data_IF_065970740091
#
_entry.id   IF_065970740091
#
_cell.length_a   1.000
_cell.length_b   1.000
_cell.length_c   1.000
_cell.angle_alpha   90.00
_cell.angle_beta   90.00
_cell.angle_gamma   90.00
#
_symmetry.space_group_name_H-M   'P 1'
#
loop_
_entity.id
_entity.type
_entity.pdbx_description
1 polymer ?
#
# COMPACT_ATOMS: atom_id res chain seq x y z
N UNK A 1 -28.92 4.66 -14.08
CA UNK A 1 -29.70 3.41 -13.30
C UNK A 1 -28.38 2.68 -12.37
N UNK A 2 -29.13 2.48 -11.23
CA UNK A 2 -28.59 2.75 -10.10
C UNK A 2 -28.46 1.04 -9.78
N UNK A 3 -26.64 0.28 -9.97
CA UNK A 3 -26.99 -0.47 -10.09
C UNK A 3 -25.08 -1.11 -9.46
N UNK A 4 -25.05 -0.54 -7.93
CA UNK A 4 -24.14 -0.82 -6.83
C UNK A 4 -24.01 -0.24 -5.55
N UNK A 5 -24.93 -1.18 -4.84
CA UNK A 5 -24.45 -1.18 -3.66
C UNK A 5 -23.28 -2.07 -3.70
N UNK A 6 -22.12 -1.73 -4.08
CA UNK A 6 -20.92 -2.45 -4.10
C UNK A 6 -20.33 -2.42 -2.83
N UNK A 7 -20.52 -3.73 -2.57
CA UNK A 7 -20.04 -4.11 -1.10
C UNK A 7 -18.75 -4.03 -1.12
N UNK A 8 -17.79 -3.06 -0.92
CA UNK A 8 -16.47 -2.70 -0.86
C UNK A 8 -15.48 -3.49 0.19
N UNK A 9 -16.14 -3.90 0.84
CA UNK A 9 -15.98 -5.30 1.99
C UNK A 9 -15.39 -6.64 1.41
N UNK A 10 -17.01 -6.85 0.54
CA UNK A 10 -16.69 -8.26 -0.39
C UNK A 10 -15.77 -8.12 -1.36
N UNK A 11 -15.42 -6.76 -2.08
CA UNK A 11 -14.66 -6.82 -3.07
C UNK A 11 -13.14 -6.70 -2.74
N UNK A 12 -12.80 -6.04 -1.12
CA UNK A 12 -11.45 -6.37 -0.30
C UNK A 12 -11.12 -8.14 -0.23
N UNK A 13 -12.49 -8.63 0.63
CA UNK A 13 -12.57 -9.87 1.16
C UNK A 13 -11.81 -11.13 -0.74
N UNK A 14 -12.68 -10.37 -1.60
CA UNK A 14 -12.35 -11.71 -3.22
C UNK A 14 -10.91 -11.18 -3.15
N UNK A 15 -10.28 -9.78 -2.94
CA UNK A 15 -8.63 -9.82 -3.72
C UNK A 15 -8.22 -10.36 -2.81
N UNK A 16 -8.22 -10.57 -1.50
CA UNK A 16 -7.18 -10.72 -0.62
C UNK A 16 -7.36 -12.47 -1.04
N UNK A 17 -8.72 -12.82 -1.36
CA UNK A 17 -9.03 -14.01 -0.95
C UNK A 17 -8.47 -15.11 -2.71
N UNK A 18 -8.50 -14.15 -3.31
CA UNK A 18 -7.63 -14.52 -5.05
C UNK A 18 -6.20 -14.65 -4.90
N UNK A 19 -5.83 -13.58 -4.20
CA UNK A 19 -4.11 -13.34 -4.44
C UNK A 19 -3.63 -14.68 -3.41
N UNK A 20 -4.55 -14.93 -2.18
CA UNK A 20 -3.73 -16.10 -1.41
C UNK A 20 -3.90 -17.90 -1.97
N UNK A 21 -5.27 -17.51 -2.83
CA UNK A 21 -5.28 -18.54 -3.50
C UNK A 21 -4.21 -19.30 -4.62
N UNK A 22 -3.63 -18.10 -5.21
CA UNK A 22 -2.82 -18.22 -6.18
C UNK A 22 -1.66 -17.73 -5.87
N UNK A 23 -1.51 -17.90 -4.79
CA UNK A 23 0.12 -18.12 -4.40
C UNK A 23 0.45 -16.74 -4.05
N UNK A 24 -0.22 -15.40 -4.47
CA UNK A 24 0.39 -14.27 -4.33
C UNK A 24 0.34 -13.08 -3.30
N UNK A 25 0.01 -14.10 -2.19
CA UNK A 25 0.18 -13.24 -0.76
C UNK A 25 -0.31 -14.44 0.23
N UNK A 26 0.94 -14.29 0.95
CA UNK A 26 0.61 -15.44 1.89
C UNK A 26 0.20 -14.47 3.78
N UNK A 27 0.09 -15.28 5.20
CA UNK A 27 -0.32 -14.31 6.10
C UNK A 27 1.08 -14.79 6.74
N UNK A 28 1.64 -13.57 7.07
CA UNK A 28 2.74 -13.80 8.64
C UNK A 28 2.35 -14.56 9.73
N UNK A 29 3.29 -15.83 9.58
CA UNK A 29 2.73 -16.93 10.56
C UNK A 29 2.64 -16.49 12.07
N UNK A 30 3.63 -15.66 12.45
CA UNK A 30 3.51 -14.99 14.06
C UNK A 30 2.48 -14.32 14.67
N UNK A 31 1.72 -13.32 13.25
CA UNK A 31 0.79 -12.30 13.15
C UNK A 31 -0.36 -12.40 12.10
N UNK A 32 -1.33 -13.08 12.08
CA UNK A 32 -2.05 -13.34 11.11
C UNK A 32 -2.82 -12.24 10.54
N UNK A 33 -2.68 -10.69 11.05
CA UNK A 33 -3.17 -9.74 10.69
C UNK A 33 -2.26 -8.92 9.28
N UNK A 34 -1.02 -9.85 9.12
CA UNK A 34 -0.08 -9.26 8.84
C UNK A 34 -0.18 -10.05 7.47
N UNK A 35 -0.23 -9.66 5.89
CA UNK A 35 -0.39 -10.08 4.73
C UNK A 35 0.79 -9.59 4.35
N UNK A 36 1.23 -10.23 3.22
CA UNK A 36 2.53 -10.20 2.44
C UNK A 36 2.57 -11.23 1.36
N UNK A 37 2.27 -9.90 0.16
CA UNK A 37 2.72 -9.77 -1.43
C UNK A 37 3.43 -10.28 -1.77
N UNK A 38 3.50 -11.01 -2.27
CA UNK A 38 4.78 -11.97 -3.26
C UNK A 38 5.40 -10.35 -4.08
N UNK A 39 6.43 -10.72 -4.95
CA UNK A 39 7.29 -9.56 -5.69
C UNK A 39 6.02 -9.53 -6.95
N UNK A 40 5.34 -10.30 -7.42
CA UNK A 40 4.67 -10.37 -8.61
C UNK A 40 3.15 -9.39 -8.25
N UNK A 41 2.85 -9.55 -7.29
CA UNK A 41 1.37 -9.11 -7.09
C UNK A 41 1.76 -7.61 -6.57
N UNK A 42 3.39 -7.36 -5.69
CA UNK A 42 3.50 -5.79 -5.20
C UNK A 42 3.77 -5.05 -6.30
N UNK A 43 4.12 -5.58 -7.92
CA UNK A 43 4.57 -4.85 -8.68
C UNK A 43 3.31 -4.30 -9.80
N UNK A 44 1.82 -4.41 -9.05
CA UNK A 44 1.03 -3.68 -9.64
C UNK A 44 1.26 -2.65 -9.31
N UNK A 45 1.68 -2.29 -7.89
CA UNK A 45 1.81 -0.88 -7.29
C UNK A 45 3.12 0.04 -8.06
N UNK A 46 2.48 1.02 -7.52
CA UNK A 46 3.81 2.10 -8.41
C UNK A 46 4.38 2.91 -6.71
N UNK A 47 5.53 3.13 -7.26
CA UNK A 47 6.43 4.28 -6.03
C UNK A 47 6.77 5.38 -6.69
N UNK A 48 6.47 6.24 -6.21
CA UNK A 48 7.10 7.52 -7.04
C UNK A 48 7.13 8.83 -6.27
N UNK A 49 7.54 9.79 -6.56
CA UNK A 49 7.39 11.40 -6.04
C UNK A 49 6.85 12.22 -6.87
N UNK A 50 5.83 13.03 -6.43
CA UNK A 50 5.41 13.61 -6.94
C UNK A 50 6.21 15.36 -7.58
N UNK A 51 5.70 16.04 -8.23
CA UNK A 51 6.00 17.53 -8.30
C UNK A 51 6.44 17.93 -7.26
N UNK A 52 6.29 18.20 -6.36
CA UNK A 52 6.44 18.65 -4.64
C UNK A 52 7.64 18.19 -4.41
N UNK A 53 7.74 16.64 -4.60
CA UNK A 53 9.25 15.58 -4.17
C UNK A 53 8.63 14.90 -2.83
N UNK A 54 7.06 14.63 -3.08
CA UNK A 54 6.26 14.29 -1.75
C UNK A 54 6.22 12.68 -2.43
N UNK A 55 6.58 11.77 -1.56
CA UNK A 55 6.03 10.46 -1.59
C UNK A 55 4.93 9.68 -2.05
N UNK A 56 4.50 8.63 -2.92
CA UNK A 56 3.02 8.74 -3.68
C UNK A 56 3.17 6.67 -3.85
N UNK A 57 2.32 6.29 -3.53
CA UNK A 57 1.54 4.82 -3.92
C UNK A 57 0.89 4.68 -5.03
N UNK A 58 1.12 4.73 -6.01
CA UNK A 58 0.24 4.68 -7.25
C UNK A 58 -0.63 3.85 -6.99
N UNK A 59 -1.86 3.38 -6.71
CA UNK A 59 -2.60 2.09 -7.38
C UNK A 59 -3.94 1.84 -8.42
N UNK A 60 -3.65 1.14 -9.03
CA UNK A 60 -4.54 0.70 -10.36
C UNK A 60 -5.75 1.35 -10.33
N UNK A 61 -6.58 1.99 -11.13
CA UNK A 61 -8.29 2.55 -11.16
C UNK A 61 -8.65 1.63 -10.62
N UNK A 62 -8.32 -0.12 -11.30
CA UNK A 62 -9.50 -0.93 -10.65
C UNK A 62 -9.72 -2.01 -9.60
N UNK A 63 -8.72 -0.83 -8.60
CA UNK A 63 -8.66 -0.94 -7.01
C UNK A 63 -9.33 -0.06 -6.63
N UNK A 64 -9.83 1.42 -6.88
CA UNK A 64 -10.48 2.05 -6.20
C UNK A 64 -11.45 2.22 -5.27
N UNK A 65 -12.54 1.02 -6.33
CA UNK A 65 -13.68 0.75 -5.40
C UNK A 65 -13.57 0.34 -4.30
N UNK A 66 -12.10 -0.47 -3.80
CA UNK A 66 -12.52 -1.02 -2.51
C UNK A 66 -11.22 -0.31 -1.37
N UNK A 67 -9.85 0.01 -2.19
CA UNK A 67 -8.95 -0.25 -1.53
C UNK A 67 -8.69 1.19 -0.89
N UNK A 68 -8.90 2.45 -1.47
CA UNK A 68 -8.77 3.81 -1.07
C UNK A 68 -10.30 3.76 0.05
N UNK A 69 -11.08 3.01 0.11
CA UNK A 69 -11.90 3.18 0.67
C UNK A 69 -11.29 2.02 2.87
N UNK A 70 -10.65 1.82 2.12
CA UNK A 70 -9.89 1.66 3.58
C UNK A 70 -9.23 2.35 4.27
N UNK A 71 -9.51 2.93 5.67
CA UNK A 71 -8.57 3.62 6.58
C UNK A 71 -7.74 3.06 7.35
N UNK A 72 -6.27 3.68 6.02
CA UNK A 72 -5.10 3.74 6.53
C UNK A 72 -4.65 4.46 7.12
N UNK A 73 -3.76 4.52 8.67
CA UNK A 73 -3.09 5.10 9.43
C UNK A 73 -1.87 5.54 9.44
N UNK A 74 -1.40 4.54 8.66
CA UNK A 74 0.00 4.23 8.97
C UNK A 74 0.52 3.76 7.66
N UNK A 75 1.56 3.85 7.18
CA UNK A 75 2.70 3.18 6.70
C UNK A 75 4.18 3.15 7.00
N UNK A 76 4.87 1.92 6.94
CA UNK A 76 5.35 1.20 7.59
C UNK A 76 6.62 0.60 6.21
N UNK A 77 7.97 1.08 6.44
CA UNK A 77 9.00 1.21 5.71
C UNK A 77 9.37 -0.08 6.40
N UNK A 78 10.15 -1.64 5.81
CA UNK A 78 10.64 -2.45 6.25
C UNK A 78 11.76 -2.53 5.45
N UNK A 79 12.92 -2.01 5.33
CA UNK A 79 13.95 -2.16 4.29
C UNK A 79 14.60 -3.65 4.51
N UNK A 80 14.60 -3.99 5.31
CA UNK A 80 15.21 -5.53 5.80
C UNK A 80 14.81 -6.63 5.24
N UNK A 81 13.40 -6.64 4.86
CA UNK A 81 12.47 -7.52 3.83
C UNK A 81 12.04 -7.37 2.95
N UNK A 82 11.75 -5.45 2.77
CA UNK A 82 11.87 -5.13 1.13
C UNK A 82 10.03 -5.20 1.14
N UNK A 83 9.68 -4.33 2.45
CA UNK A 83 7.91 -4.15 1.80
C UNK A 83 8.16 -2.92 2.32
N UNK A 84 6.79 -2.15 2.05
CA UNK A 84 5.87 -1.09 2.49
C UNK A 84 4.42 -1.43 3.32
N UNK A 85 4.23 -1.49 4.28
CA UNK A 85 3.66 -1.96 4.85
C UNK A 85 2.30 -0.47 4.85
N UNK A 86 1.03 -1.22 4.19
CA UNK A 86 -0.17 -0.01 4.89
C UNK A 86 -0.77 -0.66 6.01
N UNK A 87 -1.17 0.37 7.31
CA UNK A 87 -1.53 -0.38 8.32
C UNK A 87 -3.24 0.30 8.73
N UNK A 88 -4.08 -0.34 9.09
CA UNK A 88 -5.23 -0.31 9.93
C UNK A 88 -4.85 -0.63 11.15
N UNK A 89 -5.22 0.32 12.02
CA UNK A 89 -5.22 0.19 13.72
C UNK A 89 -6.26 0.43 14.29
N UNK A 90 -7.03 -0.06 14.86
CA UNK A 90 -8.05 0.77 16.24
C UNK A 90 -7.93 2.06 16.80
N UNK A 91 -8.83 2.96 16.30
CA UNK A 91 -8.48 4.40 16.35
C UNK A 91 -7.91 4.56 17.67
N UNK A 92 -8.59 4.06 18.93
CA UNK A 92 -8.70 4.40 20.61
C UNK A 92 -7.64 3.51 21.18
N UNK A 93 -7.05 2.11 20.49
CA UNK A 93 -6.50 1.27 21.06
C UNK A 93 -5.00 1.17 20.84
N UNK A 94 -5.26 1.49 18.87
CA UNK A 94 -3.53 1.74 18.57
C UNK A 94 -3.23 0.35 17.66
N UNK A 95 -3.89 -1.17 18.45
CA UNK A 95 -4.04 -2.17 18.00
C UNK A 95 -4.02 -2.47 16.64
N UNK A 96 -3.11 -3.39 15.77
CA UNK A 96 -3.01 -3.60 14.66
C UNK A 96 -4.29 -4.61 14.18
N UNK A 97 -5.39 -3.90 13.41
CA UNK A 97 -6.51 -4.78 12.86
C UNK A 97 -6.15 -5.62 11.38
N UNK A 98 -5.31 -5.08 10.49
CA UNK A 98 -5.02 -5.81 9.30
C UNK A 98 -3.65 -4.43 8.81
N UNK A 99 -2.60 -5.52 7.95
CA UNK A 99 -1.49 -4.69 7.90
C UNK A 99 -0.89 -5.16 6.50
N UNK A 100 -1.38 -4.64 5.10
CA UNK A 100 -1.36 -5.10 3.74
C UNK A 100 0.65 -4.79 3.47
N UNK A 101 1.27 -5.53 3.61
CA UNK A 101 2.56 -5.83 3.09
C UNK A 101 2.87 -5.82 1.90
N UNK A 102 3.39 -4.48 1.22
CA UNK A 102 3.36 -4.29 -0.68
C UNK A 102 5.06 -4.91 -0.73
N UNK A 103 5.28 -6.31 -1.15
CA UNK A 103 6.63 -6.35 -1.88
C UNK A 103 7.55 -4.89 -2.34
N UNK A 104 8.24 -4.63 -2.24
CA UNK A 104 8.68 -3.75 -2.82
C UNK A 104 10.24 -3.89 -2.87
N UNK A 105 11.16 -3.54 -4.11
CA UNK A 105 12.54 -3.97 -4.53
C UNK A 105 13.01 -2.74 -3.44
N UNK A 106 14.16 -3.32 -2.61
CA UNK A 106 14.53 -2.30 -1.75
C UNK A 106 15.47 -1.01 -1.98
N UNK A 107 15.85 -1.11 -3.46
CA UNK A 107 16.21 0.53 -3.80
C UNK A 107 15.13 1.26 -4.65
N UNK A 108 14.27 0.94 -4.40
CA UNK A 108 12.90 1.54 -5.12
C UNK A 108 12.32 1.99 -3.39
N UNK A 109 12.39 1.71 -2.14
CA UNK A 109 12.08 2.18 -0.70
C UNK A 109 12.62 3.60 -0.78
N UNK A 110 14.29 3.74 -1.48
CA UNK A 110 14.38 4.80 -1.19
C UNK A 110 13.67 6.27 -2.26
N UNK A 111 13.03 5.94 -2.87
CA UNK A 111 11.96 6.51 -3.41
C UNK A 111 10.93 7.22 -2.43
N UNK A 112 10.37 6.53 -1.39
CA UNK A 112 9.07 6.45 -0.33
C UNK A 112 10.04 7.88 0.62
N UNK A 113 11.35 7.12 1.34
CA UNK A 113 11.82 7.51 2.31
C UNK A 113 13.73 7.56 1.81
N UNK A 114 14.45 8.32 1.28
CA UNK A 114 15.79 7.87 1.47
C UNK A 114 16.70 7.57 2.49
N UNK A 115 17.29 6.54 2.46
CA UNK A 115 17.92 6.12 3.55
C UNK A 115 18.72 7.26 3.90
N UNK A 116 19.10 7.24 5.56
CA UNK A 116 20.20 8.17 6.10
C UNK A 116 20.01 9.54 6.17
N UNK A 117 19.00 9.98 5.06
CA UNK A 117 19.00 11.32 4.44
C UNK A 117 17.74 11.93 5.59
N UNK A 118 17.15 11.46 5.02
CA UNK A 118 15.34 12.02 5.40
C UNK A 118 14.81 11.17 6.64
N UNK A 119 14.08 11.78 7.59
CA UNK A 119 13.35 11.36 8.55
C UNK A 119 12.11 10.63 8.29
N UNK A 120 11.27 9.73 8.11
CA UNK A 120 10.76 9.39 8.13
C UNK A 120 9.34 9.59 8.70
N UNK A 121 9.71 10.28 9.92
CA UNK A 121 8.54 10.39 11.58
C UNK A 121 8.24 11.89 10.84
N UNK A 122 9.01 12.76 9.70
CA UNK A 122 8.41 14.33 9.32
C UNK A 122 8.19 13.88 7.81
N UNK A 123 7.72 12.48 8.07
CA UNK A 123 6.88 12.01 6.27
C UNK A 123 5.60 11.71 5.98
N UNK A 124 4.84 11.84 5.02
CA UNK A 124 3.72 11.43 4.65
C UNK A 124 3.94 10.51 3.29
N UNK A 125 3.06 9.47 3.04
CA UNK A 125 2.54 9.16 1.97
C UNK A 125 1.15 9.07 1.56
N UNK A 126 1.41 9.74 -0.18
CA UNK A 126 -0.05 9.71 -0.46
C UNK A 126 -0.12 8.70 -1.31
N UNK A 127 -1.61 8.79 -1.63
CA UNK A 127 -1.96 7.46 -2.91
C UNK A 127 -1.82 8.47 -3.97
N UNK A 128 -1.70 7.56 -5.08
CA UNK A 128 -2.94 8.25 -6.39
C UNK A 128 -3.20 7.42 -7.21
N UNK A 129 -4.08 7.03 -7.89
CA UNK A 129 -4.79 7.03 -8.90
C UNK A 129 -4.04 6.77 -10.49
N UNK A 130 -4.02 5.70 -10.75
CA UNK A 130 -3.45 5.71 -12.20
C UNK A 130 -4.07 4.56 -13.07
N UNK A 131 -4.15 5.12 -14.13
CA UNK A 131 -4.68 4.17 -15.63
C UNK A 131 -3.83 3.85 -16.48
N UNK A 132 -3.75 2.55 -17.39
CA UNK A 132 -2.74 2.40 -18.35
C UNK A 132 -3.31 2.51 -19.17
N UNK A 133 -2.86 3.69 -20.16
CA UNK A 133 -3.58 3.83 -21.37
C UNK A 133 -3.60 2.67 -22.25
N UNK A 134 -5.12 2.43 -23.24
CA UNK A 134 -6.12 1.11 -23.67
C UNK A 134 -4.74 0.89 -24.99
N UNK A 135 -4.50 2.29 -25.28
CA UNK A 135 -3.52 2.17 -26.67
C UNK A 135 -2.50 1.83 -26.39
N UNK A 136 -1.18 1.84 -25.70
CA UNK A 136 0.01 2.19 -25.54
C UNK A 136 0.08 1.64 -23.95
N UNK A 137 0.13 0.52 -23.66
CA UNK A 137 0.20 -0.44 -22.13
C UNK A 137 2.11 0.15 -21.98
N UNK A 138 2.40 1.08 -22.03
CA UNK A 138 3.61 1.59 -21.59
C UNK A 138 3.60 2.88 -20.97
N UNK A 139 2.55 3.52 -21.49
CA UNK A 139 2.40 4.43 -21.07
C UNK A 139 0.77 4.96 -19.63
N UNK A 140 1.07 5.19 -18.68
CA UNK A 140 0.34 5.17 -17.48
C UNK A 140 -0.20 6.94 -17.30
N UNK A 141 -1.41 7.07 -17.30
CA UNK A 141 -1.99 8.47 -16.81
C UNK A 141 -2.43 8.81 -15.03
N UNK A 142 -1.36 9.56 -14.63
CA UNK A 142 -1.95 9.65 -13.08
C UNK A 142 -3.00 10.81 -12.79
N UNK A 143 -3.91 10.91 -12.24
CA UNK A 143 -4.76 11.92 -11.72
C UNK A 143 -4.35 13.14 -10.90
N UNK A 144 -3.97 14.40 -11.35
CA UNK A 144 -2.94 15.28 -10.91
C UNK A 144 -3.10 15.40 -9.79
N UNK A 145 -4.40 15.10 -8.93
CA UNK A 145 -4.79 15.07 -7.67
C UNK A 145 -4.47 13.76 -6.61
N UNK A 146 -3.76 13.62 -4.93
CA UNK A 146 -3.75 12.51 -4.50
C UNK A 146 -5.40 12.51 -4.21
N UNK A 147 -5.55 10.86 -4.24
CA UNK A 147 -6.72 10.73 -4.06
C UNK A 147 -6.88 10.29 -2.30
N UNK A 148 -5.97 9.62 -1.49
CA UNK A 148 -5.69 9.45 -0.17
C UNK A 148 -4.72 10.84 0.12
N UNK A 149 -3.87 11.48 1.12
CA UNK A 149 -3.04 12.24 1.29
C UNK A 149 -2.64 12.42 2.80
N UNK A 150 -1.36 11.98 3.13
CA UNK A 150 -1.42 12.74 4.42
C UNK A 150 -0.93 11.38 5.38
N UNK A 151 -0.80 9.90 4.70
CA UNK A 151 -0.12 9.10 5.75
C UNK A 151 0.67 8.40 6.60
N UNK A 152 0.80 8.64 7.85
CA UNK A 152 2.23 9.35 8.35
C UNK A 152 3.48 8.21 7.82
N UNK A 153 4.54 7.90 8.07
CA UNK A 153 5.65 7.31 7.69
C UNK A 153 6.39 7.10 8.75
N UNK A 154 6.34 5.27 9.14
CA UNK A 154 7.50 5.38 9.99
C UNK A 154 8.56 3.87 9.23
N UNK A 155 9.93 3.86 9.92
CA UNK A 155 10.93 2.92 9.58
C UNK A 155 10.55 1.94 10.72
N UNK A 156 10.31 0.37 10.14
CA UNK A 156 10.77 -0.49 11.07
C UNK A 156 11.90 -1.63 10.65
N UNK A 157 12.46 -1.94 11.60
CA UNK A 157 13.57 -2.72 11.09
C UNK A 157 13.26 -4.56 11.03
N UNK A 158 12.16 -4.71 11.58
CA UNK A 158 11.50 -6.19 11.28
C UNK A 158 10.11 -5.95 10.99
N UNK A 159 9.46 -7.16 10.12
CA UNK A 159 7.84 -7.40 10.38
C UNK A 159 7.07 -7.38 11.69
N UNK A 160 7.85 -8.04 12.85
CA UNK A 160 7.46 -8.35 13.98
C UNK A 160 7.00 -7.22 14.62
N UNK A 161 7.74 -5.95 14.30
CA UNK A 161 7.37 -4.71 15.35
C UNK A 161 6.21 -4.04 15.04
N UNK A 162 5.00 -4.45 13.90
CA UNK A 162 3.90 -4.37 13.26
C UNK A 162 2.85 -5.09 14.36
N UNK A 163 3.53 -5.80 14.92
CA UNK A 163 2.45 -6.27 16.24
C UNK A 163 2.48 -6.23 17.43
N UNK A 164 3.41 -5.03 17.69
CA UNK A 164 3.56 -4.14 18.89
C UNK A 164 2.30 -2.86 19.01
#
# INVERSE_FOLDING_TARGET
>A
MSLANQNHAIAWVMFLGRLIQHGNMKLYAPNPRIYLMNQYAGSVFIVGRDTNKEPFLGVPLDFTPFFLQMDWCSASICRNDGFLFLEARDPRTQVLNFALGIRIRKARLNTICIDKKENPDNMVLNMKVFEQDPVDIRDLTFSDRHDVVGIPIREIDGIEELSN
#
